data_IF_425473215858
#
_entry.id   IF_425473215858
#
_cell.length_a   1.000
_cell.length_b   1.000
_cell.length_c   1.000
_cell.angle_alpha   90.00
_cell.angle_beta   90.00
_cell.angle_gamma   90.00
#
_symmetry.space_group_name_H-M   'P 1'
#
loop_
_entity.id
_entity.type
_entity.pdbx_description
1 polymer ?
#
# COMPACT_ATOMS: atom_id res chain seq x y z
N UNK A 1 24.05 -14.96 7.53
CA UNK A 1 22.87 -15.28 7.48
C UNK A 1 21.86 -14.74 6.15
N UNK A 2 21.56 -16.28 5.85
CA UNK A 2 20.76 -15.96 4.27
C UNK A 2 19.17 -16.51 4.84
N UNK A 3 18.17 -15.55 4.26
CA UNK A 3 16.80 -15.38 4.29
C UNK A 3 16.62 -15.52 2.84
N UNK A 4 15.65 -16.58 2.62
CA UNK A 4 14.70 -16.43 1.72
C UNK A 4 13.18 -16.55 1.53
N UNK A 5 12.85 -15.71 0.83
CA UNK A 5 10.99 -15.52 0.51
C UNK A 5 10.02 -15.83 -0.38
N UNK A 6 8.99 -16.74 -0.28
CA UNK A 6 8.71 -16.86 -1.70
C UNK A 6 7.01 -17.29 -1.23
N UNK A 7 6.05 -17.59 -2.06
CA UNK A 7 4.59 -17.24 -2.10
C UNK A 7 4.19 -18.78 -1.87
N UNK A 8 4.54 -19.94 -2.53
CA UNK A 8 4.48 -21.05 -2.69
C UNK A 8 2.95 -21.27 -3.01
N UNK A 9 2.27 -20.51 -3.88
CA UNK A 9 0.81 -21.00 -4.54
C UNK A 9 0.68 -22.33 -5.12
N UNK A 10 1.82 -22.52 -5.70
CA UNK A 10 1.51 -24.15 -6.47
C UNK A 10 2.46 -25.02 -5.98
N UNK A 11 3.31 -24.15 -5.10
CA UNK A 11 4.26 -25.41 -4.54
C UNK A 11 4.33 -25.31 -3.19
N UNK A 12 5.40 -26.71 -2.91
CA UNK A 12 5.58 -26.59 -0.81
C UNK A 12 6.88 -26.18 -1.13
N UNK A 13 7.36 -25.50 0.34
CA UNK A 13 8.77 -25.62 0.62
C UNK A 13 9.95 -27.16 0.43
N UNK A 14 9.20 -28.14 0.43
CA UNK A 14 9.57 -29.24 0.35
C UNK A 14 9.58 -29.59 -0.71
N UNK A 15 9.52 -28.90 -1.60
CA UNK A 15 9.52 -29.14 -2.87
C UNK A 15 10.68 -28.97 -3.70
N UNK A 16 11.05 -27.96 -3.07
CA UNK A 16 12.80 -27.13 -3.09
C UNK A 16 13.88 -28.49 -3.11
N UNK A 17 14.77 -28.54 -3.86
CA UNK A 17 15.97 -29.14 -4.12
C UNK A 17 16.48 -29.33 -2.50
N UNK A 18 17.06 -30.69 -1.94
CA UNK A 18 17.31 -30.96 -0.63
C UNK A 18 18.64 -30.34 -0.34
N UNK A 19 19.45 -30.04 -1.26
CA UNK A 19 20.44 -29.01 -0.67
C UNK A 19 19.67 -27.45 -0.09
N UNK A 20 18.55 -27.15 -0.75
CA UNK A 20 18.40 -25.85 -0.03
C UNK A 20 17.48 -26.27 1.26
N UNK A 21 16.99 -27.33 1.08
CA UNK A 21 16.16 -27.52 1.96
C UNK A 21 16.88 -27.84 3.79
N UNK A 22 18.39 -28.41 3.39
CA UNK A 22 19.63 -28.17 4.42
C UNK A 22 19.89 -27.17 4.79
N UNK A 23 19.89 -25.63 3.87
CA UNK A 23 20.36 -24.71 3.82
C UNK A 23 19.52 -23.79 4.91
N UNK A 24 18.35 -23.94 4.40
CA UNK A 24 17.01 -23.39 5.48
C UNK A 24 16.28 -24.14 6.15
N UNK A 25 16.86 -24.46 7.39
CA UNK A 25 16.23 -25.66 8.48
C UNK A 25 15.13 -24.97 8.78
N UNK A 26 15.19 -23.52 9.36
CA UNK A 26 13.78 -22.50 9.54
C UNK A 26 13.09 -22.16 8.81
N UNK A 27 11.70 -22.60 9.05
CA UNK A 27 10.43 -21.96 8.20
C UNK A 27 9.91 -21.27 8.93
N UNK A 28 8.98 -19.74 8.71
CA UNK A 28 8.54 -19.22 8.88
C UNK A 28 7.26 -19.10 7.83
N UNK A 29 6.12 -19.25 8.51
CA UNK A 29 4.64 -18.81 7.85
C UNK A 29 4.32 -17.12 8.62
N UNK A 30 4.14 -16.30 7.28
CA UNK A 30 3.56 -14.68 7.87
C UNK A 30 2.47 -15.13 7.69
N UNK A 31 1.30 -14.50 8.65
CA UNK A 31 -0.38 -14.12 8.87
C UNK A 31 -0.60 -13.38 7.75
N UNK A 32 -1.74 -12.85 7.17
CA UNK A 32 -2.11 -12.13 6.07
C UNK A 32 -1.84 -10.52 6.90
N UNK A 33 -1.82 -9.51 6.55
CA UNK A 33 -2.00 -8.38 7.01
C UNK A 33 -3.51 -7.96 7.10
N UNK A 34 -3.83 -7.61 8.53
CA UNK A 34 -4.98 -7.08 8.70
C UNK A 34 -5.29 -5.63 8.46
N UNK A 35 -6.13 -4.64 8.53
CA UNK A 35 -6.58 -3.17 8.45
C UNK A 35 -5.90 -2.73 9.88
N UNK A 36 -5.63 -3.22 10.68
CA UNK A 36 -5.06 -2.18 11.77
C UNK A 36 -3.44 -2.21 11.51
N UNK A 37 -3.42 -3.21 10.75
CA UNK A 37 -1.67 -3.43 10.21
C UNK A 37 -0.99 -2.53 9.07
N UNK A 38 -2.31 -2.27 8.26
CA UNK A 38 -2.12 -1.38 7.17
C UNK A 38 -2.18 0.45 7.71
N UNK A 39 -2.72 0.32 9.01
CA UNK A 39 -2.80 1.44 9.70
C UNK A 39 -1.49 2.11 9.89
N UNK A 40 -0.86 0.81 11.32
CA UNK A 40 0.25 0.99 11.44
C UNK A 40 1.68 1.31 10.26
N UNK A 41 1.42 0.75 9.02
CA UNK A 41 2.27 0.83 8.13
C UNK A 41 2.71 1.98 7.51
N UNK A 42 1.34 2.79 7.65
CA UNK A 42 1.15 4.14 7.24
C UNK A 42 1.85 5.01 8.14
N UNK A 43 1.63 4.59 9.01
CA UNK A 43 1.97 5.83 9.97
C UNK A 43 3.17 5.66 11.01
N UNK A 44 3.60 4.87 11.31
CA UNK A 44 4.44 4.23 11.99
C UNK A 44 5.88 4.59 11.89
N UNK A 45 6.62 3.57 10.45
CA UNK A 45 7.80 3.26 9.99
C UNK A 45 8.25 5.47 9.77
N UNK A 46 9.77 5.13 10.25
CA UNK A 46 10.40 6.88 9.78
C UNK A 46 9.88 7.20 8.03
N UNK A 47 10.18 6.01 7.64
CA UNK A 47 9.62 6.07 6.12
C UNK A 47 8.37 5.37 5.60
N UNK A 48 7.31 5.94 6.66
CA UNK A 48 6.01 5.67 6.35
C UNK A 48 5.32 6.20 5.07
N UNK A 49 4.44 5.56 3.98
CA UNK A 49 4.17 5.97 2.70
C UNK A 49 3.46 7.45 2.60
N UNK A 50 2.79 7.77 3.57
CA UNK A 50 2.46 8.76 4.20
C UNK A 50 3.17 10.34 4.19
N UNK A 51 4.09 9.87 5.06
CA UNK A 51 5.37 10.35 5.35
C UNK A 51 5.99 10.90 4.25
N UNK A 52 6.59 9.85 2.99
CA UNK A 52 7.22 9.91 1.64
C UNK A 52 6.38 11.09 0.65
N UNK A 53 5.34 10.99 0.32
CA UNK A 53 4.21 11.73 -0.17
C UNK A 53 4.40 13.26 0.03
N UNK A 54 3.99 13.35 1.35
CA UNK A 54 3.43 14.27 1.97
C UNK A 54 5.57 15.45 1.84
N UNK A 55 6.55 14.69 2.23
CA UNK A 55 7.73 15.69 1.49
C UNK A 55 8.13 15.54 0.31
N UNK A 56 7.37 14.64 -0.84
CA UNK A 56 7.47 14.84 -2.03
C UNK A 56 6.75 16.30 -2.35
N UNK A 57 5.59 16.23 -2.37
CA UNK A 57 4.47 17.67 -2.04
C UNK A 57 5.19 18.56 -1.92
N UNK A 58 5.53 18.68 -0.42
CA UNK A 58 6.88 19.54 -0.15
C UNK A 58 7.71 20.40 -1.05
N UNK A 59 8.08 19.35 -2.03
CA UNK A 59 9.73 20.06 -2.92
C UNK A 59 8.84 20.89 -3.88
N UNK A 60 7.19 20.51 -3.89
CA UNK A 60 6.45 21.83 -4.80
C UNK A 60 5.50 22.94 -4.74
N UNK A 61 6.09 22.94 -3.11
CA UNK A 61 5.22 24.06 -2.12
C UNK A 61 4.28 23.59 -1.92
N UNK A 62 3.29 22.39 -2.23
CA UNK A 62 2.23 21.57 -1.92
C UNK A 62 2.26 21.55 -0.23
N UNK A 63 1.36 22.08 0.60
CA UNK A 63 1.50 21.25 1.91
C UNK A 63 0.70 20.01 1.75
N UNK A 64 0.51 18.66 2.22
CA UNK A 64 -0.91 18.36 2.08
C UNK A 64 -0.35 17.80 3.65
N UNK A 65 -1.84 17.45 4.44
CA UNK A 65 -2.10 16.76 5.92
C UNK A 65 -3.37 15.60 5.50
N UNK A 66 -3.04 14.28 5.91
CA UNK A 66 -3.49 13.37 6.02
C UNK A 66 -4.65 13.61 7.45
N UNK A 67 -6.04 12.98 7.23
CA UNK A 67 -6.78 13.28 8.54
C UNK A 67 -6.56 11.49 8.92
N UNK A 68 -6.96 11.41 10.16
CA UNK A 68 -6.92 9.61 10.87
C UNK A 68 -7.74 9.33 10.49
N UNK A 69 -9.14 9.65 9.90
CA UNK A 69 -9.97 9.05 9.09
C UNK A 69 -9.68 8.59 8.02
N UNK A 70 -8.49 9.56 7.58
CA UNK A 70 -8.55 9.16 5.49
C UNK A 70 -7.35 7.92 5.70
N UNK A 71 -6.78 7.82 6.47
CA UNK A 71 -5.63 7.07 7.09
C UNK A 71 -6.68 5.74 7.12
N UNK A 72 -7.36 5.49 8.17
CA UNK A 72 -8.51 4.33 7.99
C UNK A 72 -8.75 3.78 7.32
N UNK A 73 -9.44 4.57 6.37
CA UNK A 73 -10.15 4.53 4.80
C UNK A 73 -9.20 3.70 4.16
N UNK A 74 -8.41 4.78 4.37
CA UNK A 74 -7.20 3.94 3.20
C UNK A 74 -6.72 2.25 3.19
N UNK A 75 -6.69 2.50 4.70
CA UNK A 75 -6.40 1.32 5.00
C UNK A 75 -6.97 0.09 5.04
N UNK A 76 -8.25 0.53 5.09
CA UNK A 76 -9.72 -0.23 4.98
C UNK A 76 -9.58 -1.03 3.29
N UNK A 77 -9.45 0.02 2.70
CA UNK A 77 -9.81 -0.27 0.90
C UNK A 77 -8.63 -1.38 0.28
N UNK A 78 -7.55 -1.02 1.15
CA UNK A 78 -6.29 -1.56 0.85
C UNK A 78 -6.15 -3.19 0.96
N UNK A 79 -7.29 -3.33 2.75
CA UNK A 79 -7.40 -4.86 3.09
C UNK A 79 -8.54 -5.25 2.19
N UNK A 80 -9.49 -4.65 2.39
CA UNK A 80 -10.50 -5.44 1.09
C UNK A 80 -10.27 -5.81 -0.30
N UNK A 81 -9.21 -4.65 -0.68
CA UNK A 81 -9.02 -5.10 -2.47
C UNK A 81 -7.97 -6.47 -1.90
N UNK A 82 -7.08 -6.48 -0.65
CA UNK A 82 -5.99 -7.58 -1.23
C UNK A 82 -7.39 -8.67 -0.34
N UNK A 83 -8.22 -8.54 -0.49
CA UNK A 83 -9.23 -10.11 -0.05
C UNK A 83 -9.81 -10.65 -1.10
N UNK A 84 -9.95 -9.09 -1.85
CA UNK A 84 -10.85 -9.84 -2.54
C UNK A 84 -10.22 -10.24 -4.42
N UNK A 85 -8.83 -9.83 -4.26
CA UNK A 85 -7.78 -10.16 -5.18
C UNK A 85 -6.63 -11.08 -5.16
N UNK A 86 -5.98 -10.93 -5.77
CA UNK A 86 -4.44 -11.24 -5.68
C UNK A 86 -3.55 -10.68 -4.07
N UNK A 87 -4.19 -11.48 -2.88
CA UNK A 87 -2.87 -10.67 -1.52
C UNK A 87 -1.64 -9.94 -1.97
N UNK A 88 -1.46 -9.13 -2.40
CA UNK A 88 0.59 -8.31 -2.27
C UNK A 88 0.99 -7.77 -1.23
N UNK A 89 0.27 -7.98 -0.34
CA UNK A 89 0.10 -7.05 0.76
C UNK A 89 0.52 -6.08 1.25
N UNK A 90 1.45 -5.57 1.69
CA UNK A 90 1.48 -3.67 1.69
C UNK A 90 2.02 -3.17 1.13
N UNK A 91 2.47 -3.75 -0.56
CA UNK A 91 2.83 -3.37 -1.61
C UNK A 91 1.34 -2.57 -2.27
N UNK A 92 0.38 -3.08 -1.67
CA UNK A 92 -1.25 -2.25 -2.21
C UNK A 92 -1.54 -1.53 -1.59
N UNK A 93 -0.87 -1.00 -0.66
CA UNK A 93 -0.83 0.82 -0.12
C UNK A 93 0.13 1.79 -0.84
N UNK A 94 0.85 0.87 -1.79
CA UNK A 94 1.70 1.86 -2.49
C UNK A 94 0.80 2.37 -3.82
N UNK A 95 0.30 1.41 -4.30
CA UNK A 95 -0.67 1.51 -5.78
C UNK A 95 -2.11 2.54 -5.47
N UNK A 96 -2.43 1.84 -4.45
CA UNK A 96 -3.58 2.86 -3.47
C UNK A 96 -3.04 4.36 -3.47
N UNK A 97 -2.03 4.69 -2.73
CA UNK A 97 -1.72 6.38 -2.40
C UNK A 97 -1.52 6.82 -3.86
N UNK A 98 -0.45 5.84 -4.65
CA UNK A 98 -0.22 6.78 -6.21
C UNK A 98 -1.53 7.15 -6.87
N UNK A 99 -2.75 6.17 -7.19
CA UNK A 99 -4.13 6.69 -7.47
C UNK A 99 -4.52 7.63 -6.74
N UNK A 100 -4.24 7.61 -5.24
CA UNK A 100 -5.08 8.39 -4.67
C UNK A 100 -4.83 10.00 -4.86
N UNK A 101 -3.26 10.09 -5.00
CA UNK A 101 -2.56 11.21 -5.48
C UNK A 101 -2.18 11.60 -6.65
N UNK A 102 -2.57 10.88 -7.87
CA UNK A 102 -2.58 11.39 -9.40
C UNK A 102 -2.50 12.58 -9.68
N UNK A 103 -3.41 12.72 -9.26
CA UNK A 103 -4.08 14.15 -9.75
C UNK A 103 -3.15 15.69 -8.89
N UNK A 104 -3.26 15.20 -7.88
CA UNK A 104 -2.55 16.16 -7.15
C UNK A 104 -0.81 16.45 -7.70
N UNK A 105 -0.10 15.08 -8.14
CA UNK A 105 0.89 14.77 -8.43
C UNK A 105 1.10 15.40 -9.44
N UNK A 106 0.45 15.50 -10.69
CA UNK A 106 0.52 16.07 -11.48
C UNK A 106 0.35 17.33 -11.76
N UNK A 107 -0.59 17.73 -10.74
CA UNK A 107 -0.83 19.30 -10.79
C UNK A 107 0.19 19.85 -10.03
N UNK A 108 0.58 19.42 -9.15
CA UNK A 108 1.26 20.05 -8.30
C UNK A 108 2.61 21.68 -8.37
N UNK A 109 2.95 20.40 -9.50
CA UNK A 109 4.27 21.47 -10.38
C UNK A 109 3.27 22.99 -10.71
N UNK A 110 2.51 23.35 -11.25
CA UNK A 110 1.42 24.21 -11.46
C UNK A 110 0.70 24.84 -10.46
N UNK A 111 1.01 24.49 -9.44
CA UNK A 111 0.15 25.12 -7.89
C UNK A 111 1.15 25.99 -7.08
N UNK A 112 0.64 27.07 -7.07
CA UNK A 112 1.26 28.36 -6.25
C UNK A 112 1.26 28.21 -4.79
N UNK A 113 1.88 27.56 -3.54
CA UNK A 113 1.61 27.36 -2.38
C UNK A 113 0.25 26.97 -2.00
N UNK A 114 0.01 25.61 -2.17
CA UNK A 114 -1.07 25.08 -1.90
C UNK A 114 -1.18 24.51 -0.40
N UNK A 115 -2.39 24.58 -0.11
CA UNK A 115 -2.52 23.80 1.67
C UNK A 115 -3.85 22.70 1.49
N UNK A 116 -3.42 21.31 1.27
CA UNK A 116 -4.54 20.23 1.25
C UNK A 116 -4.75 18.92 1.94
N UNK A 117 -5.88 19.25 2.66
CA UNK A 117 -6.11 18.07 3.41
C UNK A 117 -7.01 16.94 3.03
N UNK A 118 -6.12 15.97 2.92
CA UNK A 118 -7.11 14.47 2.64
C UNK A 118 -7.62 13.60 4.11
N UNK A 119 -9.06 14.06 3.35
CA UNK A 119 -9.80 13.56 4.39
C UNK A 119 -10.91 12.24 3.60
N UNK A 120 -11.49 11.55 4.93
CA UNK A 120 -11.91 10.43 4.32
C UNK A 120 -13.09 10.45 2.97
N UNK A 121 -13.76 11.74 3.18
CA UNK A 121 -14.64 11.76 1.78
C UNK A 121 -13.83 11.91 0.43
N UNK A 122 -12.96 12.59 0.50
CA UNK A 122 -11.71 12.44 -0.67
C UNK A 122 -11.31 11.35 -0.90
N UNK A 123 -10.72 10.33 -0.26
CA UNK A 123 -10.78 9.14 -0.63
C UNK A 123 -11.70 8.10 -1.13
N UNK A 124 -12.62 8.86 -0.89
CA UNK A 124 -14.16 7.82 -0.98
C UNK A 124 -14.22 8.48 -2.58
N UNK A 125 -14.31 9.66 -2.18
CA UNK A 125 -14.41 10.06 -4.06
C UNK A 125 -13.56 9.31 -5.12
N UNK A 126 -12.18 9.60 -4.95
CA UNK A 126 -10.86 9.33 -5.79
C UNK A 126 -10.79 7.27 -6.15
N UNK A 127 -11.12 6.68 -4.70
CA UNK A 127 -10.73 5.48 -5.10
C UNK A 127 -12.45 4.82 -5.21
N UNK A 128 -13.43 5.97 -5.62
CA UNK A 128 -14.89 5.24 -5.61
C UNK A 128 -15.02 3.80 -6.94
N UNK A 129 -14.13 4.28 -7.42
CA UNK A 129 -14.06 2.91 -9.19
C UNK A 129 -13.04 2.42 -8.83
N UNK A 130 -12.21 2.27 -7.87
CA UNK A 130 -11.39 0.87 -7.42
C UNK A 130 -12.14 -0.23 -6.92
N UNK A 131 -12.63 0.76 -5.78
CA UNK A 131 -13.68 0.15 -4.91
C UNK A 131 -14.98 -0.77 -5.62
N UNK A 132 -15.41 -0.21 -6.63
CA UNK A 132 -16.40 -1.14 -7.26
C UNK A 132 -16.25 -1.96 -8.58
N UNK A 133 -14.96 -1.79 -8.73
CA UNK A 133 -14.23 -2.61 -9.99
C UNK A 133 -12.96 -3.43 -9.83
N UNK A 134 -13.64 -4.60 -9.96
CA UNK A 134 -12.88 -6.17 -9.83
C UNK A 134 -11.85 -6.09 -11.24
N UNK A 135 -11.79 -5.43 -12.30
CA UNK A 135 -11.49 -5.54 -13.42
C UNK A 135 -10.40 -4.19 -13.16
N UNK A 136 -10.60 -3.41 -12.90
CA UNK A 136 -9.39 -1.98 -12.65
C UNK A 136 -8.95 -2.47 -11.62
N UNK A 137 -9.12 -3.31 -10.29
CA UNK A 137 -8.18 -3.78 -9.42
C UNK A 137 -7.10 -4.24 -10.07
N UNK A 138 -7.11 -5.51 -10.87
CA UNK A 138 -6.59 -6.37 -12.08
C UNK A 138 -5.80 -5.34 -12.87
N UNK A 139 -5.64 -4.10 -13.45
CA UNK A 139 -4.82 -2.81 -14.42
C UNK A 139 -4.23 -2.01 -13.28
N UNK A 140 -4.47 -1.77 -12.47
CA UNK A 140 -3.30 -1.15 -11.52
C UNK A 140 -2.12 -1.73 -10.99
N UNK A 141 -2.21 -3.37 -11.25
CA UNK A 141 -0.81 -3.60 -10.67
C UNK A 141 0.40 -3.70 -11.64
#
# INVERSE_FOLDING_TARGET
>A
LFIASGAFHLSKPSDLIPELQGRFPIRVELDDLTAEDFVKILKEPNNALVKQYIALLGTENVQVTFTIEAIERIAAIAFQVNRDTDNIGARRLHTILEKLLEDLLFEASDMQMAEITITEAYVDEKLADIAKDEDLSRYIL
#
